data_IF_609602582044
#
_entry.id   IF_609602582044
#
_cell.length_a   1.000
_cell.length_b   1.000
_cell.length_c   1.000
_cell.angle_alpha   90.00
_cell.angle_beta   90.00
_cell.angle_gamma   90.00
#
_symmetry.space_group_name_H-M   'P 1'
#
loop_
_entity.id
_entity.type
_entity.pdbx_description
1 polymer ?
#
# COMPACT_ATOMS: atom_id res chain seq x y z
N UNK A 1 2.64 45.36 -39.67
CA UNK A 1 0.98 44.66 -38.55
C UNK A 1 1.47 42.83 -38.82
N UNK A 2 2.70 42.71 -39.07
CA UNK A 2 3.29 40.79 -39.15
C UNK A 2 3.89 40.71 -37.82
N UNK A 3 4.46 41.50 -36.99
CA UNK A 3 6.15 40.92 -36.12
C UNK A 3 5.13 40.55 -34.68
N UNK A 4 4.58 41.00 -34.82
CA UNK A 4 3.80 41.26 -33.07
C UNK A 4 2.46 40.08 -33.04
N UNK A 5 1.77 39.55 -34.34
CA UNK A 5 0.90 38.18 -34.23
C UNK A 5 1.88 36.98 -34.61
N UNK A 6 3.07 37.17 -35.09
CA UNK A 6 4.16 36.00 -34.81
C UNK A 6 4.62 35.70 -33.35
N UNK A 7 4.76 36.83 -33.11
CA UNK A 7 5.24 36.85 -31.03
C UNK A 7 4.15 36.15 -30.54
N UNK A 8 2.67 37.00 -30.73
CA UNK A 8 1.94 36.00 -29.57
C UNK A 8 1.61 34.62 -29.78
N UNK A 9 1.77 34.25 -31.47
CA UNK A 9 1.82 32.70 -31.70
C UNK A 9 3.00 31.76 -31.33
N UNK A 10 4.16 32.47 -31.16
CA UNK A 10 5.23 31.50 -30.32
C UNK A 10 5.09 31.89 -29.17
N UNK A 11 4.26 32.43 -28.03
CA UNK A 11 4.31 32.67 -27.18
C UNK A 11 3.45 31.73 -26.50
N UNK A 12 2.15 31.43 -27.23
CA UNK A 12 1.20 30.77 -27.08
C UNK A 12 1.72 28.89 -27.23
N UNK A 13 2.35 28.63 -28.80
CA UNK A 13 2.78 27.45 -28.60
C UNK A 13 3.71 26.93 -27.56
N UNK A 14 4.37 27.94 -27.16
CA UNK A 14 5.39 27.73 -25.79
C UNK A 14 5.03 27.35 -24.42
N UNK A 15 3.31 28.06 -24.57
CA UNK A 15 2.72 28.00 -23.28
C UNK A 15 2.47 26.10 -22.99
N UNK A 16 1.69 25.70 -24.47
CA UNK A 16 1.18 24.76 -24.88
C UNK A 16 1.86 23.49 -24.80
N UNK A 17 3.31 23.62 -25.04
CA UNK A 17 4.30 22.66 -24.70
C UNK A 17 4.75 21.84 -23.11
N UNK A 18 4.54 23.50 -22.26
CA UNK A 18 5.20 23.58 -20.62
C UNK A 18 4.32 22.92 -20.02
N UNK A 19 2.99 22.58 -20.29
CA UNK A 19 1.89 21.51 -19.67
C UNK A 19 1.87 20.15 -19.17
N UNK A 20 3.00 19.40 -19.64
CA UNK A 20 2.89 17.73 -19.60
C UNK A 20 4.70 17.40 -18.57
N UNK A 21 4.92 18.04 -17.63
CA UNK A 21 6.03 17.61 -16.87
C UNK A 21 5.62 16.93 -15.38
N UNK A 22 4.56 16.05 -15.66
CA UNK A 22 4.20 15.39 -14.83
C UNK A 22 5.42 13.44 -15.32
N UNK A 23 6.09 13.29 -14.34
CA UNK A 23 6.99 12.36 -14.54
C UNK A 23 5.39 10.86 -14.94
N UNK A 24 5.75 10.01 -15.83
CA UNK A 24 4.78 8.92 -15.79
C UNK A 24 4.49 7.95 -14.08
N UNK A 25 3.10 7.36 -14.45
CA UNK A 25 3.30 6.20 -12.94
C UNK A 25 4.48 5.29 -13.76
N UNK A 26 4.91 4.43 -12.46
CA UNK A 26 5.47 3.56 -12.69
C UNK A 26 4.11 2.56 -13.01
N UNK A 27 4.45 1.68 -13.42
CA UNK A 27 2.93 0.68 -13.91
C UNK A 27 3.68 -0.81 -12.94
N UNK A 28 2.07 -1.54 -12.85
CA UNK A 28 2.05 -2.64 -11.56
C UNK A 28 3.40 -3.52 -11.98
N UNK A 29 2.91 -3.72 -13.35
CA UNK A 29 4.01 -4.88 -13.62
C UNK A 29 5.23 -4.90 -13.43
N UNK A 30 6.04 -3.65 -13.31
CA UNK A 30 7.46 -2.98 -13.41
C UNK A 30 7.91 -2.97 -12.13
N UNK A 31 6.67 -2.35 -10.79
CA UNK A 31 6.43 -2.63 -9.60
C UNK A 31 6.59 -3.82 -9.01
N UNK A 32 6.32 -4.99 -9.74
CA UNK A 32 6.31 -6.63 -9.23
C UNK A 32 7.14 -6.88 -10.20
N UNK A 33 7.82 -6.86 -11.09
CA UNK A 33 9.32 -7.17 -11.53
C UNK A 33 10.41 -6.46 -10.72
N UNK A 34 10.39 -5.71 -10.50
CA UNK A 34 11.28 -4.74 -9.09
C UNK A 34 11.40 -5.73 -7.66
N UNK A 35 9.91 -6.77 -7.14
CA UNK A 35 9.70 -7.30 -6.45
C UNK A 35 10.89 -8.63 -6.75
N UNK A 36 10.58 -9.24 -7.82
CA UNK A 36 11.10 -10.23 -8.13
C UNK A 36 12.63 -10.33 -8.45
N UNK A 37 12.74 -9.39 -8.91
CA UNK A 37 14.17 -8.96 -9.11
C UNK A 37 14.92 -8.81 -7.82
N UNK A 38 14.24 -8.14 -6.69
CA UNK A 38 14.42 -7.80 -5.32
C UNK A 38 15.07 -9.30 -4.43
N UNK A 39 13.88 -10.40 -4.77
CA UNK A 39 13.88 -11.78 -4.22
C UNK A 39 15.38 -12.48 -5.06
N UNK A 40 15.44 -12.47 -6.19
CA UNK A 40 16.28 -13.50 -6.82
C UNK A 40 17.55 -12.68 -6.21
N UNK A 41 18.28 -11.13 -6.28
CA UNK A 41 19.00 -10.39 -5.74
C UNK A 41 19.47 -11.41 -4.24
N UNK A 42 18.33 -11.31 -3.26
CA UNK A 42 18.29 -11.93 -2.19
C UNK A 42 19.16 -13.14 -2.43
N UNK A 43 18.97 -13.92 -2.79
CA UNK A 43 19.38 -15.67 -3.20
C UNK A 43 20.58 -15.69 -3.55
N UNK A 44 21.24 -14.53 -4.53
CA UNK A 44 22.45 -14.83 -4.69
C UNK A 44 22.85 -13.97 -4.01
N UNK A 45 23.08 -13.20 -2.52
CA UNK A 45 23.64 -12.48 -1.70
C UNK A 45 24.55 -13.67 -1.17
N UNK A 46 26.02 -13.14 -0.95
CA UNK A 46 27.10 -13.33 -0.09
C UNK A 46 26.79 -13.35 1.59
N UNK A 47 26.07 -12.54 1.70
CA UNK A 47 25.55 -11.84 2.57
C UNK A 47 24.36 -12.45 3.52
N UNK A 48 23.38 -12.82 2.23
CA UNK A 48 22.13 -13.62 2.50
C UNK A 48 21.76 -13.91 3.66
N UNK A 49 22.50 -14.83 3.98
CA UNK A 49 22.33 -15.34 5.49
C UNK A 49 22.79 -14.78 6.96
N UNK A 50 22.61 -13.57 7.06
CA UNK A 50 23.48 -12.61 7.99
C UNK A 50 21.85 -12.27 8.75
N UNK A 51 21.73 -12.57 9.44
CA UNK A 51 20.47 -11.78 10.04
C UNK A 51 20.65 -10.46 10.64
N UNK A 52 19.54 -9.45 9.89
CA UNK A 52 19.66 -8.21 10.60
C UNK A 52 19.13 -7.82 11.72
N UNK A 53 18.86 -7.02 12.78
CA UNK A 53 18.42 -6.58 13.73
C UNK A 53 18.43 -5.11 13.83
N UNK A 54 16.83 -4.98 14.47
CA UNK A 54 16.58 -3.64 14.24
C UNK A 54 17.37 -2.99 15.69
N UNK A 55 18.14 -2.10 15.44
CA UNK A 55 19.33 -0.76 16.90
C UNK A 55 17.96 0.18 17.49
N UNK A 56 16.78 0.07 16.91
CA UNK A 56 16.17 1.54 17.26
C UNK A 56 15.85 1.96 16.06
N UNK A 57 15.17 3.21 15.97
CA UNK A 57 14.87 4.06 17.43
C UNK A 57 13.81 3.05 18.72
N UNK A 58 14.21 2.97 19.77
CA UNK A 58 12.67 2.41 20.57
C UNK A 58 11.83 3.71 21.07
N UNK A 59 11.68 4.79 20.24
CA UNK A 59 10.88 5.75 20.44
C UNK A 59 9.89 6.57 19.23
N UNK A 60 10.37 6.28 18.34
CA UNK A 60 9.94 7.11 16.90
C UNK A 60 8.74 6.49 16.36
N UNK A 61 7.61 6.95 16.69
CA UNK A 61 6.60 6.55 16.48
C UNK A 61 6.38 6.76 14.74
N UNK A 62 5.27 5.99 14.04
CA UNK A 62 5.01 6.11 12.54
C UNK A 62 3.44 6.50 12.58
N UNK A 63 3.20 7.32 11.57
CA UNK A 63 2.21 7.15 10.70
C UNK A 63 0.67 5.95 11.18
N UNK A 64 -0.04 5.93 11.65
CA UNK A 64 -1.17 4.69 11.83
C UNK A 64 -1.76 4.85 11.12
N UNK A 65 -2.31 4.20 10.44
CA UNK A 65 -2.94 4.01 8.85
C UNK A 65 -4.57 3.37 9.18
N UNK A 66 -4.63 2.51 9.86
CA UNK A 66 -5.46 2.00 10.20
C UNK A 66 -5.47 0.52 11.63
N UNK A 67 -6.12 0.46 12.09
CA UNK A 67 -5.83 -1.13 13.41
C UNK A 67 -6.93 -1.76 13.13
N UNK A 68 -7.42 -2.71 13.87
CA UNK A 68 -8.37 -3.92 13.91
C UNK A 68 -7.84 -4.97 14.95
N UNK A 69 -8.92 -4.41 16.30
CA UNK A 69 -9.35 -5.17 17.65
C UNK A 69 -10.10 -6.31 17.55
N UNK A 70 -9.40 -7.29 18.22
CA UNK A 70 -10.11 -8.46 18.57
C UNK A 70 -11.42 -8.36 19.62
N UNK A 71 -12.62 -8.38 19.16
CA UNK A 71 -14.00 -7.50 20.27
C UNK A 71 -13.95 -8.58 21.50
N UNK A 72 -13.54 -9.39 21.21
CA UNK A 72 -12.90 -10.95 22.61
C UNK A 72 -11.92 -10.72 23.39
N UNK A 73 -10.97 -10.34 23.08
CA UNK A 73 -9.84 -9.76 23.35
C UNK A 73 -8.81 -8.82 22.53
N UNK A 74 -9.76 -7.57 24.08
CA UNK A 74 -9.11 -6.75 23.18
C UNK A 74 -7.55 -6.34 23.46
N UNK A 75 -6.63 -7.54 24.13
CA UNK A 75 -5.29 -7.34 24.18
C UNK A 75 -4.29 -7.61 22.94
N UNK A 76 -5.43 -8.16 22.05
CA UNK A 76 -5.05 -8.96 20.69
C UNK A 76 -5.33 -7.85 19.85
N UNK A 77 -4.66 -7.25 18.98
CA UNK A 77 -5.04 -6.05 17.58
C UNK A 77 -3.54 -6.17 16.76
N UNK A 78 -4.20 -5.32 15.58
CA UNK A 78 -3.14 -5.18 14.26
C UNK A 78 -3.37 -3.96 13.99
N UNK A 79 -2.00 -3.16 13.79
CA UNK A 79 -1.85 -1.93 13.29
C UNK A 79 -1.44 -1.65 12.08
N UNK A 80 -1.59 -1.16 11.51
CA UNK A 80 -0.96 -0.60 10.05
C UNK A 80 -0.27 0.58 9.70
N UNK A 81 0.20 0.83 9.45
CA UNK A 81 1.51 2.26 8.85
C UNK A 81 1.52 2.24 7.74
N UNK A 82 1.56 3.90 7.34
CA UNK A 82 1.46 3.85 6.00
C UNK A 82 2.71 3.74 5.35
N UNK A 83 3.98 3.61 6.33
CA UNK A 83 5.09 3.00 5.64
C UNK A 83 5.67 2.74 6.44
N UNK A 84 5.62 1.58 7.11
CA UNK A 84 6.25 0.76 8.50
C UNK A 84 5.29 -0.70 8.31
N UNK A 85 4.68 -1.49 7.45
CA UNK A 85 3.99 -2.52 7.40
C UNK A 85 3.21 -2.70 8.38
N UNK A 86 2.56 -3.82 8.12
CA UNK A 86 1.67 -4.77 9.60
C UNK A 86 2.13 -5.00 10.50
N UNK A 87 1.70 -4.62 11.72
CA UNK A 87 2.12 -5.15 12.46
C UNK A 87 1.10 -5.63 14.12
N UNK A 88 1.30 -7.11 14.73
CA UNK A 88 0.93 -7.59 15.52
C UNK A 88 0.63 -7.35 16.95
N UNK A 89 -0.46 -7.82 18.10
CA UNK A 89 0.70 -7.63 19.11
C UNK A 89 -0.67 -8.52 19.95
N UNK A 90 -0.21 -9.34 21.02
CA UNK A 90 -0.89 -9.87 21.58
C UNK A 90 -1.13 -9.71 23.46
N UNK A 91 -0.52 -8.55 23.23
CA UNK A 91 0.00 -8.08 25.07
C UNK A 91 -0.29 -6.48 25.09
N UNK A 92 -1.07 -6.12 24.57
CA UNK A 92 -2.19 -4.55 24.88
C UNK A 92 -0.73 -3.63 24.57
N UNK A 93 0.11 -4.46 23.22
CA UNK A 93 0.76 -3.05 22.92
C UNK A 93 2.30 -3.20 23.33
N UNK A 94 2.62 -3.71 24.18
CA UNK A 94 3.79 -3.93 25.12
C UNK A 94 4.77 -4.24 24.13
N UNK A 95 4.57 -5.15 23.26
CA UNK A 95 5.37 -5.53 22.08
C UNK A 95 4.58 -5.98 20.65
N UNK A 96 5.29 -5.90 19.75
CA UNK A 96 4.97 -6.34 18.14
C UNK A 96 5.66 -7.08 17.65
N UNK A 97 4.98 -7.85 16.63
CA UNK A 97 5.49 -8.56 15.74
C UNK A 97 5.27 -8.36 14.25
N UNK A 98 5.64 -7.62 13.61
CA UNK A 98 5.53 -7.68 11.89
C UNK A 98 5.28 -9.43 11.21
N UNK A 99 4.31 -8.49 10.59
CA UNK A 99 3.59 -9.76 9.59
C UNK A 99 3.60 -9.28 8.23
N UNK A 100 4.23 -8.64 7.66
CA UNK A 100 3.70 -7.87 6.57
C UNK A 100 5.52 -7.40 5.87
N UNK A 101 6.90 -7.22 6.84
CA UNK A 101 7.69 -7.03 5.93
C UNK A 101 8.13 -7.77 4.79
N UNK A 102 7.93 -9.47 4.67
CA UNK A 102 8.36 -9.86 3.21
C UNK A 102 8.02 -9.25 1.50
N UNK A 103 6.55 -9.02 2.05
CA UNK A 103 5.72 -8.52 0.60
C UNK A 103 6.51 -7.57 -0.17
N UNK A 104 5.60 -7.02 -1.18
CA UNK A 104 5.81 -6.13 -1.94
C UNK A 104 6.47 -5.07 -1.87
N UNK A 105 5.93 -4.79 -0.82
CA UNK A 105 5.63 -3.12 -0.61
C UNK A 105 5.45 -3.12 1.13
N UNK A 106 5.81 -1.88 1.67
CA UNK A 106 5.04 -1.47 3.18
C UNK A 106 4.23 -0.58 3.61
N UNK A 107 4.07 -0.14 2.35
CA UNK A 107 2.72 0.96 2.98
C UNK A 107 1.33 0.21 2.48
N UNK A 108 0.45 0.81 3.87
CA UNK A 108 -0.37 0.05 3.93
C UNK A 108 -1.71 1.28 4.31
N UNK A 109 -2.90 1.32 3.41
CA UNK A 109 -4.05 2.48 3.37
C UNK A 109 -5.29 1.77 4.73
N UNK A 110 -5.89 0.22 4.38
CA UNK A 110 -6.88 -0.20 5.50
C UNK A 110 -6.35 -1.73 5.35
N UNK A 111 -6.70 -2.09 6.60
CA UNK A 111 -7.14 -3.51 6.63
C UNK A 111 -8.52 -3.80 7.68
N UNK A 112 -8.66 -5.41 7.13
CA UNK A 112 -10.26 -5.90 7.87
C UNK A 112 -9.59 -7.48 7.67
N UNK A 113 -10.01 -7.45 9.45
CA UNK A 113 -9.59 -8.95 9.64
C UNK A 113 -11.05 -9.75 10.34
N UNK A 114 -11.18 -10.94 9.79
CA UNK A 114 -11.80 -11.64 9.80
C UNK A 114 -11.35 -12.61 11.32
N UNK A 115 -11.94 -11.81 12.09
CA UNK A 115 -10.94 -12.66 13.72
C UNK A 115 -11.41 -14.21 13.62
N UNK A 116 -12.93 -14.52 13.58
CA UNK A 116 -13.72 -16.08 13.41
C UNK A 116 -12.57 -17.24 12.68
N UNK A 117 -12.01 -16.33 11.26
CA UNK A 117 -11.38 -17.29 10.79
C UNK A 117 -9.59 -17.47 10.68
N UNK A 118 -9.79 -15.92 11.45
CA UNK A 118 -8.46 -15.53 11.28
C UNK A 118 -7.50 -15.46 9.62
N UNK A 119 -8.54 -14.64 8.83
CA UNK A 119 -8.18 -13.94 8.16
C UNK A 119 -7.71 -12.50 7.87
N UNK A 120 -6.91 -12.41 7.19
CA UNK A 120 -6.39 -10.89 7.57
C UNK A 120 -6.74 -10.28 5.67
N UNK A 121 -7.44 -9.30 5.51
CA UNK A 121 -7.30 -8.53 4.19
C UNK A 121 -6.24 -7.24 4.17
N UNK A 122 -5.63 -6.89 3.60
CA UNK A 122 -4.68 -5.48 3.68
C UNK A 122 -4.66 -5.05 1.95
N UNK A 123 -5.26 -3.50 2.11
CA UNK A 123 -5.23 -2.40 1.35
C UNK A 123 -4.08 -2.31 1.45
N UNK A 124 -2.77 -1.83 -0.04
CA UNK A 124 -1.82 -1.31 0.29
C UNK A 124 -1.95 0.16 -0.34
N UNK A 125 -0.27 0.82 0.00
CA UNK A 125 -0.54 2.13 -0.65
C UNK A 125 -1.77 2.82 0.22
N UNK A 126 -1.19 3.98 0.73
CA UNK A 126 -1.58 4.91 1.98
C UNK A 126 -2.53 6.09 1.31
N UNK A 127 -3.84 6.46 1.90
CA UNK A 127 -4.26 7.29 1.70
C UNK A 127 -4.65 8.64 1.64
N UNK A 128 -4.04 8.79 2.57
CA UNK A 128 -4.28 10.40 3.24
C UNK A 128 -3.57 11.64 2.48
N UNK A 129 -2.55 11.33 1.07
CA UNK A 129 -2.67 12.08 0.27
C UNK A 129 -1.33 13.00 0.99
N UNK A 130 -0.42 12.77 1.84
CA UNK A 130 0.48 13.58 2.60
C UNK A 130 1.78 13.82 1.66
N UNK A 131 2.33 14.74 2.14
CA UNK A 131 4.29 14.52 1.56
C UNK A 131 4.56 13.53 1.22
N UNK A 132 4.51 12.51 1.93
CA UNK A 132 5.11 11.33 1.89
C UNK A 132 3.97 9.82 1.77
N UNK A 133 3.24 9.54 0.58
CA UNK A 133 2.23 8.77 0.53
C UNK A 133 3.05 8.01 -0.61
N UNK A 134 3.20 6.55 -1.04
CA UNK A 134 3.62 6.18 -1.51
C UNK A 134 2.49 5.17 -1.88
N UNK A 135 2.66 4.52 -3.27
CA UNK A 135 1.96 3.44 -4.10
C UNK A 135 2.11 2.42 -3.42
N UNK A 136 0.98 1.18 -3.20
CA UNK A 136 0.95 0.06 -3.46
C UNK A 136 0.61 -0.65 -4.28
N UNK A 137 0.27 -2.41 -4.15
CA UNK A 137 0.30 -2.86 -5.10
C UNK A 137 -1.24 -3.21 -5.09
N UNK A 138 -2.30 -2.82 -4.96
CA UNK A 138 -2.99 -3.75 -4.41
C UNK A 138 -3.96 -4.29 -3.09
N UNK A 139 -4.17 -5.47 -3.12
CA UNK A 139 -5.10 -6.09 -1.76
C UNK A 139 -4.07 -7.30 -1.58
N UNK A 140 -4.25 -7.76 -0.23
CA UNK A 140 -3.36 -8.99 -0.04
C UNK A 140 -4.27 -9.59 1.26
N UNK A 141 -4.54 -10.81 0.72
CA UNK A 141 -4.88 -12.16 1.84
C UNK A 141 -4.32 -12.69 2.41
N UNK A 142 -4.41 -12.90 3.81
CA UNK A 142 -3.46 -13.75 4.68
C UNK A 142 -5.15 -15.11 5.01
N UNK A 143 -4.72 -15.99 4.75
CA UNK A 143 -5.60 -17.05 5.98
C UNK A 143 -5.29 -18.08 6.95
N UNK A 144 -4.34 -17.06 7.42
CA UNK A 144 -3.33 -17.61 8.72
C UNK A 144 -2.37 -16.77 9.76
N UNK A 145 -3.70 -15.68 9.88
CA UNK A 145 -2.91 -14.86 10.84
C UNK A 145 -1.98 -14.17 10.47
N UNK A 146 -1.69 -13.74 9.25
CA UNK A 146 -0.39 -13.36 8.49
C UNK A 146 0.50 -13.85 8.17
N UNK A 147 0.56 -15.32 8.62
CA UNK A 147 2.05 -15.98 8.72
C UNK A 147 2.69 -16.11 6.90
N UNK A 148 1.16 -16.36 5.88
CA UNK A 148 1.31 -16.45 4.52
C UNK A 148 0.13 -14.94 3.95
N UNK A 149 0.90 -14.99 2.79
CA UNK A 149 0.47 -13.98 1.90
C UNK A 149 0.28 -14.34 0.96
N UNK A 150 -1.33 -13.76 0.06
CA UNK A 150 -1.39 -13.85 -1.74
C UNK A 150 -2.11 -12.81 -1.82
N UNK A 151 -1.33 -12.16 -3.03
CA UNK A 151 -1.95 -10.72 -3.60
C UNK A 151 -3.00 -11.17 -4.80
N UNK A 152 -4.01 -10.73 -4.24
CA UNK A 152 -5.46 -10.72 -4.72
C UNK A 152 -5.98 -9.39 -5.70
N UNK A 153 -5.23 -8.86 -6.22
CA UNK A 153 -5.51 -8.03 -7.57
C UNK A 153 -5.30 -6.68 -7.23
N UNK A 154 -5.91 -5.81 -8.02
CA UNK A 154 -5.87 -4.33 -7.94
C UNK A 154 -4.72 -3.65 -8.11
N UNK A 155 -3.70 -4.21 -8.52
CA UNK A 155 -2.04 -3.89 -8.53
C UNK A 155 -1.85 -2.84 -9.22
N UNK A 156 -2.97 -2.01 -9.92
CA UNK A 156 -2.59 -0.68 -10.06
C UNK A 156 -3.33 0.45 -9.75
N UNK A 157 -4.21 -0.18 -8.35
CA UNK A 157 -5.15 1.02 -7.77
C UNK A 157 -4.23 2.19 -6.74
N UNK A 158 -2.98 1.74 -6.77
CA UNK A 158 -1.68 2.38 -6.09
C UNK A 158 -2.04 2.51 -4.08
N UNK A 159 -3.75 2.89 -4.35
CA UNK A 159 -3.92 3.05 -2.55
C UNK A 159 -5.17 2.54 -2.39
N UNK A 160 -5.62 1.74 -1.86
CA UNK A 160 -6.44 1.00 -1.21
C UNK A 160 -6.75 2.32 -0.16
N UNK A 161 -8.33 2.38 0.45
CA UNK A 161 -8.21 3.78 1.15
C UNK A 161 -9.98 2.96 2.08
N UNK A 162 -10.10 1.74 1.59
CA UNK A 162 -11.04 0.96 2.90
C UNK A 162 -11.36 -0.62 1.83
N UNK A 163 -11.39 -1.29 2.99
CA UNK A 163 -11.71 -2.79 2.63
C UNK A 163 -13.15 -2.41 4.15
N UNK A 164 -14.32 -3.20 3.53
CA UNK A 164 -15.07 -3.92 4.48
C UNK A 164 -15.83 -4.81 4.41
N UNK A 165 -15.68 -6.11 5.72
CA UNK A 165 -15.91 -7.40 4.85
C UNK A 165 -17.86 -7.32 5.42
N UNK A 166 -18.32 -7.84 5.00
CA UNK A 166 -19.63 -8.77 4.83
C UNK A 166 -19.74 -9.39 6.29
N UNK A 167 -20.25 -8.79 7.07
CA UNK A 167 -21.05 -9.47 8.99
C UNK A 167 -20.97 -10.69 8.64
N UNK A 168 -21.73 -11.47 7.92
CA UNK A 168 -22.27 -13.06 7.35
C UNK A 168 -21.54 -13.54 6.52
N UNK A 169 -21.21 -12.97 5.12
CA UNK A 169 -20.83 -13.70 3.90
C UNK A 169 -19.16 -13.96 4.35
N UNK A 170 -18.25 -14.49 4.35
CA UNK A 170 -16.95 -14.75 4.10
C UNK A 170 -16.55 -14.49 2.66
N UNK A 171 -17.28 -14.71 2.03
CA UNK A 171 -17.06 -14.25 0.26
C UNK A 171 -17.12 -13.00 -0.18
N UNK A 172 -18.00 -11.81 0.55
CA UNK A 172 -18.19 -10.68 0.20
C UNK A 172 -17.28 -9.82 0.90
N UNK A 173 -16.85 -9.12 0.00
CA UNK A 173 -16.38 -7.61 0.83
C UNK A 173 -16.43 -6.63 -0.43
N UNK A 174 -15.97 -5.55 0.41
CA UNK A 174 -16.13 -4.62 -0.67
C UNK A 174 -14.79 -3.02 -0.56
N UNK A 175 -13.91 -2.44 -1.69
CA UNK A 175 -12.95 -2.16 -1.38
C UNK A 175 -13.21 -0.95 -2.08
N UNK A 176 -13.06 0.30 -1.69
CA UNK A 176 -12.65 1.87 -2.13
C UNK A 176 -11.77 1.84 -2.62
N UNK A 177 -11.15 2.59 -3.99
CA UNK A 177 -10.11 2.68 -4.22
C UNK A 177 -9.87 4.23 -4.45
N UNK A 178 -8.73 4.62 -3.82
CA UNK A 178 -8.81 6.14 -4.52
C UNK A 178 -7.75 6.25 -6.06
N UNK A 179 -7.07 5.39 -6.06
CA UNK A 179 -6.62 4.95 -7.50
C UNK A 179 -4.90 6.18 -7.44
N UNK A 180 -4.45 6.41 -8.90
CA UNK A 180 -3.11 7.32 -8.86
C UNK A 180 -3.54 8.92 -7.83
N UNK A 181 -2.55 9.10 -7.53
CA UNK A 181 -2.71 10.49 -7.04
C UNK A 181 -2.41 11.70 -7.59
N UNK A 182 -1.40 10.95 -8.80
CA UNK A 182 -0.59 12.53 -9.94
C UNK A 182 -0.89 12.04 -10.76
N UNK A 183 -1.98 11.49 -11.02
CA UNK A 183 -2.05 10.27 -12.65
C UNK A 183 -3.22 10.23 -12.99
N UNK A 184 -4.05 10.14 -14.38
CA UNK A 184 -5.28 9.44 -14.16
C UNK A 184 -5.28 7.63 -13.77
N UNK A 185 -6.49 7.21 -13.58
CA UNK A 185 -6.40 5.69 -13.14
C UNK A 185 -7.90 5.29 -13.12
N UNK A 186 -7.37 4.10 -13.81
CA UNK A 186 -8.89 3.46 -14.25
C UNK A 186 -9.45 2.48 -13.10
N UNK A 187 -8.54 2.24 -12.29
CA UNK A 187 -8.64 1.40 -11.06
C UNK A 187 -9.42 2.17 -9.75
N UNK A 188 -9.63 3.58 -9.75
CA UNK A 188 -10.43 4.12 -8.65
C UNK A 188 -11.52 4.25 -8.94
N UNK A 189 -12.44 3.79 -7.50
CA UNK A 189 -13.90 3.13 -7.65
C UNK A 189 -14.36 2.66 -6.39
N UNK A 190 -15.50 2.20 -6.28
CA UNK A 190 -15.78 0.83 -5.43
C UNK A 190 -16.02 -0.54 -5.61
N UNK A 191 -15.46 -1.38 -5.86
CA UNK A 191 -15.48 -2.59 -6.00
C UNK A 191 -16.19 -3.47 -5.11
N UNK A 192 -16.84 -5.10 -5.44
CA UNK A 192 -17.15 -5.89 -4.26
C UNK A 192 -16.82 -7.19 -5.13
N UNK A 193 -16.99 -8.31 -4.28
CA UNK A 193 -16.37 -9.50 -4.81
C UNK A 193 -17.96 -9.91 -5.06
#
# INVERSE_FOLDING_TARGET
MRPLTILLLLTAICQLTAQDIQPPFTPAHERIDGYQNRLAAKERSLVGQIAFRSIGPTVCSGRVADLDVQASDPTHFYVAYASGGLWKTENNGSSFTPLFDREMVMTIGDIAVDWPRNRIWVGTGEVNSSRSSYAGVGIYLSEDDGQTWEHRGLSESHHIGRIVLHPDDPNTLWVAVLGHLYSPNPERGVYKT
#
